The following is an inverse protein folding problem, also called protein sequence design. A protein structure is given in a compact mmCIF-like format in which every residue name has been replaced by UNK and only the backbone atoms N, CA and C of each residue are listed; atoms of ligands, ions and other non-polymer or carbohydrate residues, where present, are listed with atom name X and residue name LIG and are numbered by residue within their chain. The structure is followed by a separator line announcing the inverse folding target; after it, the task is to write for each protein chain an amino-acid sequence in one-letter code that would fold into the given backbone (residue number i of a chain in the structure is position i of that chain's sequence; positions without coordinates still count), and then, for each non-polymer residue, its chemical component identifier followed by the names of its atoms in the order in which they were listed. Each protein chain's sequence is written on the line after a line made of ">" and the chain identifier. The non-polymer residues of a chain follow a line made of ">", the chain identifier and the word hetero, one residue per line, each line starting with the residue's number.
data_IF_390023622768
#
_entry.id   IF_390023622768
#
_cell.length_a   1.000
_cell.length_b   1.000
_cell.length_c   1.000
_cell.angle_alpha   90.00
_cell.angle_beta   90.00
_cell.angle_gamma   90.00
#
_symmetry.space_group_name_H-M   'P 1'
#
loop_
_entity.id
_entity.type
_entity.pdbx_description
1 polymer ?
#
# COMPACT_ATOMS: atom_id res chain seq x y z
N UNK A 1 8.39 -0.77 7.14
CA UNK A 1 7.66 0.35 6.73
C UNK A 1 7.76 0.58 5.20
N UNK A 2 9.14 0.40 5.07
CA UNK A 2 9.58 0.40 3.35
C UNK A 2 9.41 -0.05 2.63
N UNK A 3 9.10 -1.55 2.98
CA UNK A 3 8.48 -2.46 2.48
C UNK A 3 7.07 -2.36 1.79
N UNK A 4 6.38 -1.96 2.87
CA UNK A 4 5.17 -2.00 2.87
C UNK A 4 4.74 -0.74 1.60
N UNK A 5 5.40 0.91 1.87
CA UNK A 5 5.74 1.13 0.47
C UNK A 5 5.64 1.14 -0.67
N UNK A 6 6.35 0.22 -0.81
CA UNK A 6 7.67 -0.55 -2.23
C UNK A 6 6.00 -1.24 -2.76
N UNK A 7 5.42 -2.02 -2.09
CA UNK A 7 4.06 -2.89 -2.43
C UNK A 7 3.08 -1.83 -3.40
N UNK A 8 2.95 -0.76 -2.05
CA UNK A 8 1.56 0.15 -3.06
C UNK A 8 1.88 0.91 -3.82
N UNK A 9 3.44 1.25 -4.24
CA UNK A 9 3.43 2.07 -5.22
C UNK A 9 3.65 0.78 -6.71
N UNK A 10 4.00 -0.21 -5.98
CA UNK A 10 3.85 -0.95 -7.48
C UNK A 10 5.50 -1.71 -7.91
N UNK A 11 6.22 -1.14 -6.80
CA UNK A 11 8.18 -1.07 -7.65
C UNK A 11 8.71 -3.03 -7.06
N UNK A 12 8.91 -3.53 -7.97
CA UNK A 12 8.98 -4.89 -7.93
C UNK A 12 10.71 -5.15 -7.39
N UNK A 13 11.45 -4.22 -7.67
CA UNK A 13 13.09 -4.03 -7.60
C UNK A 13 12.66 -3.67 -6.09
N UNK A 14 11.98 -2.67 -5.68
CA UNK A 14 11.68 -1.75 -4.30
C UNK A 14 11.55 -3.00 -3.44
N UNK A 15 10.55 -4.16 -4.01
CA UNK A 15 9.89 -4.99 -3.30
C UNK A 15 10.95 -5.87 -2.99
N UNK A 16 12.11 -6.80 -3.77
CA UNK A 16 12.81 -7.59 -3.63
C UNK A 16 14.00 -6.60 -2.72
N UNK A 17 14.59 -5.42 -3.02
CA UNK A 17 15.55 -4.96 -1.90
C UNK A 17 15.35 -4.82 -0.52
N UNK A 18 13.89 -4.54 -0.41
CA UNK A 18 13.72 -4.36 1.16
C UNK A 18 13.26 -5.42 1.89
N UNK A 19 12.47 -6.08 1.27
CA UNK A 19 11.98 -7.66 1.49
C UNK A 19 13.56 -8.11 1.99
N UNK A 20 15.09 -8.23 1.27
CA UNK A 20 16.10 -8.92 1.97
C UNK A 20 16.18 -7.74 2.99
N UNK A 21 16.66 -6.81 2.69
CA UNK A 21 16.98 -5.67 4.16
C UNK A 21 16.52 -6.14 5.12
N UNK A 22 15.16 -6.44 5.40
CA UNK A 22 14.10 -6.87 6.45
C UNK A 22 14.49 -8.13 7.00
N UNK A 23 14.50 -8.96 6.17
CA UNK A 23 15.23 -10.35 6.46
C UNK A 23 16.41 -10.43 6.94
N UNK A 24 17.31 -9.65 6.19
CA UNK A 24 18.46 -9.26 7.40
C UNK A 24 18.98 -8.45 8.61
N UNK A 25 17.54 -8.14 8.54
CA UNK A 25 17.16 -7.12 10.29
C UNK A 25 16.67 -7.64 11.20
N UNK A 26 15.90 -9.07 10.70
CA UNK A 26 15.53 -10.23 11.80
C UNK A 26 14.23 -10.46 11.58
N UNK A 27 13.41 -9.70 10.57
CA UNK A 27 12.06 -9.81 9.91
C UNK A 27 11.30 -11.82 10.13
N UNK A 28 10.34 -11.74 10.57
CA UNK A 28 10.23 -13.45 10.34
C UNK A 28 9.08 -13.28 9.33
N UNK A 29 8.47 -14.46 9.22
CA UNK A 29 7.76 -14.42 7.54
C UNK A 29 6.14 -13.82 8.32
N UNK A 30 6.02 -13.60 9.31
CA UNK A 30 4.28 -13.00 9.86
C UNK A 30 4.77 -12.01 9.72
N UNK A 31 6.20 -11.09 9.95
CA UNK A 31 6.01 -10.06 10.19
C UNK A 31 6.07 -9.14 8.86
N UNK A 32 6.72 -9.95 7.66
CA UNK A 32 6.76 -9.56 6.45
C UNK A 32 4.76 -9.79 5.86
N UNK A 33 4.79 -10.79 6.44
CA UNK A 33 2.90 -11.12 5.91
C UNK A 33 2.33 -9.73 6.19
N UNK A 34 2.48 -9.14 7.61
CA UNK A 34 1.91 -8.29 8.42
C UNK A 34 1.84 -7.40 7.48
N UNK A 35 3.03 -7.14 7.24
CA UNK A 35 3.28 -5.52 6.59
C UNK A 35 2.31 -5.24 5.22
N UNK A 36 2.15 -6.44 4.30
CA UNK A 36 1.23 -6.52 2.97
C UNK A 36 0.14 -6.66 3.70
N UNK A 37 -0.33 -6.74 4.72
CA UNK A 37 -1.56 -6.31 5.07
C UNK A 37 -1.81 -5.20 5.70
N UNK A 38 -0.85 -4.32 6.39
CA UNK A 38 -1.04 -3.01 6.54
C UNK A 38 -0.96 -2.23 5.26
N UNK A 39 -0.45 -2.54 4.13
CA UNK A 39 -0.43 -1.84 3.19
C UNK A 39 -1.55 -1.94 2.20
N UNK A 40 -2.36 -3.29 2.38
CA UNK A 40 -3.45 -3.10 1.54
C UNK A 40 -4.78 -2.44 2.49
N UNK A 41 -4.52 -2.49 3.81
CA UNK A 41 -5.62 -1.23 4.26
C UNK A 41 -5.32 -0.02 4.06
N UNK A 42 -4.05 0.48 4.31
CA UNK A 42 -3.87 1.72 3.50
C UNK A 42 -4.26 2.43 1.98
N UNK A 43 -4.04 1.50 1.01
CA UNK A 43 -4.38 1.80 0.19
C UNK A 43 -5.74 1.30 -0.41
N UNK A 44 -6.73 0.51 0.44
CA UNK A 44 -7.80 0.35 0.62
C UNK A 44 -8.77 1.83 1.27
N UNK A 45 -8.45 2.14 2.22
CA UNK A 45 -8.61 3.65 2.61
C UNK A 45 -8.59 4.68 1.63
N UNK A 46 -7.21 4.89 1.32
CA UNK A 46 -6.91 6.26 0.09
C UNK A 46 -7.63 6.08 -1.01
N UNK A 47 -8.44 4.28 -1.43
CA UNK A 47 -9.26 4.57 -2.67
C UNK A 47 -10.65 4.95 -1.80
N UNK A 48 -11.04 4.40 -0.39
CA UNK A 48 -12.47 4.66 -0.09
C UNK A 48 -12.41 6.24 0.39
N UNK A 49 -11.51 7.04 0.40
CA UNK A 49 -11.20 8.63 0.08
C UNK A 49 -11.37 9.29 -1.11
N UNK A 50 -10.55 8.64 -2.08
CA UNK A 50 -10.72 9.10 -3.66
C UNK A 50 -11.66 8.98 -3.81
N UNK A 51 -12.60 7.65 -3.79
CA UNK A 51 -13.52 7.58 -4.17
C UNK A 51 -15.09 8.83 -3.83
N UNK A 52 -14.83 9.45 -2.41
CA UNK A 52 -15.12 10.39 -2.13
C UNK A 52 -15.73 11.28 -3.78
N UNK A 53 -14.09 11.77 -3.49
CA UNK A 53 -14.08 12.65 -4.72
C UNK A 53 -14.40 12.27 -6.11
N UNK A 54 -14.55 11.06 -6.19
CA UNK A 54 -15.00 10.56 -7.46
C UNK A 54 -16.47 10.77 -8.13
N UNK A 55 -17.39 10.99 -6.60
CA UNK A 55 -18.73 10.95 -6.69
C UNK A 55 -18.75 12.39 -6.48
N UNK A 56 -18.54 13.32 -5.78
CA UNK A 56 -18.21 14.73 -6.10
C UNK A 56 -18.38 15.42 -7.32
N UNK A 57 -17.17 15.15 -8.18
CA UNK A 57 -16.95 15.16 -9.85
C UNK A 57 -18.40 14.51 -10.49
N UNK A 58 -18.84 13.63 -10.38
CA UNK A 58 -20.18 13.11 -11.28
C UNK A 58 -21.64 14.50 -10.62
N UNK A 59 -21.50 14.44 -9.32
CA UNK A 59 -22.47 15.29 -8.98
C UNK A 59 -22.59 16.55 -9.63
N UNK A 60 -21.12 17.09 -9.51
CA UNK A 60 -20.61 18.63 -10.35
C UNK A 60 -21.43 18.32 -11.82
N UNK A 61 -21.17 17.19 -12.67
CA UNK A 61 -21.10 17.09 -14.30
C UNK A 61 -22.84 16.99 -14.39
N UNK A 62 -23.52 16.25 -13.18
CA UNK A 62 -24.96 16.19 -13.36
C UNK A 62 -25.69 17.30 -13.02
N UNK A 63 -25.25 18.22 -12.45
CA UNK A 63 -25.85 19.44 -11.85
C UNK A 63 -25.31 20.73 -12.85
#
# INVERSE_FOLDING_TARGET
>A
MALGIAQITQCPWCIQAHTRKAALAGASDAEIAETTFVAMAMAAGAAWSHGGLALQCLQEHKG
#
